data_IF_591727060252
#
_entry.id   IF_591727060252
#
_cell.length_a   1.000
_cell.length_b   1.000
_cell.length_c   1.000
_cell.angle_alpha   90.00
_cell.angle_beta   90.00
_cell.angle_gamma   90.00
#
_symmetry.space_group_name_H-M   'P 1'
#
loop_
_entity.id
_entity.type
_entity.pdbx_description
1 polymer ?
#
# COMPACT_ATOMS: atom_id res chain seq x y z
N UNK A 1 -38.79 -6.83 -14.80
CA UNK A 1 -38.44 -6.65 -13.25
C UNK A 1 -37.00 -7.28 -13.08
N UNK A 2 -36.69 -5.46 -12.74
CA UNK A 2 -35.01 -5.57 -13.25
C UNK A 2 -34.33 -6.37 -11.80
N UNK A 3 -33.67 -7.54 -11.82
CA UNK A 3 -32.61 -7.58 -10.78
C UNK A 3 -31.64 -6.37 -10.31
N UNK A 4 -31.83 -6.13 -8.54
CA UNK A 4 -30.96 -5.28 -8.16
C UNK A 4 -29.41 -5.54 -8.28
N UNK A 5 -28.61 -5.10 -9.29
CA UNK A 5 -27.07 -5.20 -9.73
C UNK A 5 -26.39 -5.09 -8.29
N UNK A 6 -26.11 -6.52 -7.90
CA UNK A 6 -24.68 -6.76 -7.07
C UNK A 6 -23.91 -5.00 -7.39
N UNK A 7 -23.65 -4.33 -6.24
CA UNK A 7 -22.78 -3.40 -5.96
C UNK A 7 -21.68 -4.13 -5.33
N UNK A 8 -21.06 -4.51 -6.62
CA UNK A 8 -19.33 -4.97 -6.48
C UNK A 8 -18.86 -4.50 -5.23
N UNK A 9 -18.12 -5.54 -4.09
CA UNK A 9 -17.59 -5.40 -3.08
C UNK A 9 -16.40 -4.58 -3.42
N UNK A 10 -15.97 -3.42 -2.43
CA UNK A 10 -14.71 -2.57 -2.93
C UNK A 10 -13.76 -3.21 -2.69
N UNK A 11 -12.60 -3.21 -3.68
CA UNK A 11 -11.78 -4.63 -3.98
C UNK A 11 -10.44 -3.51 -3.70
N UNK A 12 -10.08 -3.86 -1.62
CA UNK A 12 -8.87 -3.60 -1.57
C UNK A 12 -7.44 -4.33 -1.94
N UNK A 13 -6.80 -3.72 -3.15
CA UNK A 13 -5.39 -4.21 -2.93
C UNK A 13 -4.43 -4.04 -2.40
N UNK A 14 -3.70 -4.96 -2.13
CA UNK A 14 -2.73 -4.67 -0.84
C UNK A 14 -1.80 -4.28 -1.81
N UNK A 15 -0.81 -3.16 -1.47
CA UNK A 15 -0.11 -1.90 -1.39
C UNK A 15 1.62 -3.04 -1.15
N UNK A 16 2.16 -3.13 -2.07
CA UNK A 16 3.63 -4.00 -2.08
C UNK A 16 4.93 -3.10 -2.11
N UNK A 17 5.38 -2.45 -0.80
CA UNK A 17 6.54 -1.66 -0.50
C UNK A 17 7.58 -2.47 -0.84
N UNK A 18 9.02 -1.53 -1.67
CA UNK A 18 9.87 -2.29 -2.42
C UNK A 18 11.09 -1.47 -2.16
N UNK A 19 12.16 -2.15 -1.95
CA UNK A 19 13.35 -1.61 -1.34
C UNK A 19 14.37 -2.93 -2.28
N UNK A 20 15.53 -1.66 -2.79
CA UNK A 20 16.35 -2.40 -3.34
C UNK A 20 17.88 -1.96 -2.97
N UNK A 21 18.46 -2.65 -2.96
CA UNK A 21 19.92 -2.74 -2.78
C UNK A 21 20.85 -3.44 -3.37
N UNK A 22 21.74 -2.99 -4.46
CA UNK A 22 22.13 -3.50 -5.51
C UNK A 22 21.54 -4.63 -6.12
N UNK A 23 21.53 -6.31 -6.35
CA UNK A 23 20.53 -7.48 -6.33
C UNK A 23 19.64 -7.51 -5.54
N UNK A 24 19.41 -7.18 -4.24
CA UNK A 24 19.06 -7.89 -3.24
C UNK A 24 17.46 -6.68 -3.15
N UNK A 25 16.55 -7.13 -3.27
CA UNK A 25 14.95 -7.11 -3.09
C UNK A 25 14.17 -7.23 -2.00
N UNK A 26 13.84 -6.52 -1.26
CA UNK A 26 12.61 -6.47 -0.28
C UNK A 26 11.50 -6.26 -0.30
N UNK A 27 11.04 -6.94 -0.71
CA UNK A 27 9.54 -6.48 -0.74
C UNK A 27 8.54 -6.75 0.47
N UNK A 28 7.81 -6.03 0.88
CA UNK A 28 6.76 -6.31 2.39
C UNK A 28 5.18 -5.49 1.81
N UNK A 29 4.50 -6.58 2.16
CA UNK A 29 2.76 -6.45 1.68
C UNK A 29 2.31 -5.43 2.63
N UNK A 30 1.61 -4.56 2.00
CA UNK A 30 1.22 -3.55 3.25
C UNK A 30 -0.37 -3.76 2.93
N UNK A 31 -1.16 -4.11 3.92
CA UNK A 31 -2.79 -4.66 3.55
C UNK A 31 -3.69 -3.03 3.67
N UNK A 32 -4.38 -2.92 2.70
CA UNK A 32 -5.19 -1.81 2.75
C UNK A 32 -6.52 -2.16 3.16
N UNK A 33 -7.28 -3.32 3.18
CA UNK A 33 -8.73 -2.94 3.38
C UNK A 33 -8.16 -2.36 5.21
N UNK A 34 -9.53 -1.35 5.21
CA UNK A 34 -10.12 -1.39 6.92
C UNK A 34 -10.33 -2.16 7.60
N UNK A 35 -11.07 -3.25 7.00
CA UNK A 35 -11.57 -4.55 8.16
C UNK A 35 -10.55 -5.49 8.82
N UNK A 36 -9.43 -5.60 7.69
CA UNK A 36 -7.97 -6.26 8.70
C UNK A 36 -7.53 -5.22 9.37
N UNK A 37 -7.64 -6.39 10.41
CA UNK A 37 -7.12 -6.11 11.93
C UNK A 37 -5.75 -6.37 11.96
N UNK A 38 -4.61 -5.48 12.66
CA UNK A 38 -3.68 -5.48 12.93
C UNK A 38 -3.14 -6.59 13.22
N UNK A 39 -2.31 -7.59 12.46
CA UNK A 39 -1.70 -8.95 13.43
C UNK A 39 -1.73 -9.63 11.86
N UNK A 40 -2.77 -9.76 10.95
CA UNK A 40 -3.20 -10.92 10.25
C UNK A 40 -2.48 -10.34 8.80
N UNK A 41 -1.02 -10.81 8.79
CA UNK A 41 -0.45 -10.97 7.27
C UNK A 41 0.10 -10.43 6.84
N UNK A 42 1.20 -9.45 6.77
CA UNK A 42 2.19 -8.90 6.13
C UNK A 42 3.50 -10.28 5.33
N UNK A 43 2.70 -10.37 4.18
CA UNK A 43 3.84 -11.13 3.32
C UNK A 43 5.16 -10.48 3.06
N UNK A 44 6.55 -10.92 3.45
CA UNK A 44 7.32 -10.77 3.43
C UNK A 44 8.66 -11.08 3.03
N UNK A 45 9.22 -10.77 1.93
CA UNK A 45 9.96 -11.51 0.60
C UNK A 45 11.53 -10.62 0.25
N UNK A 46 12.51 -11.55 0.86
CA UNK A 46 13.83 -10.77 -0.13
C UNK A 46 14.21 -11.79 -0.91
N UNK A 47 14.16 -11.15 -1.76
CA UNK A 47 14.64 -11.87 -3.55
C UNK A 47 15.91 -11.15 -3.54
N UNK A 48 17.30 -12.61 -4.02
CA UNK A 48 18.39 -12.38 -4.40
C UNK A 48 18.32 -13.08 -5.78
N UNK A 49 20.01 -13.14 -5.96
CA UNK A 49 20.04 -13.79 -7.20
C UNK A 49 20.22 -15.32 -7.09
N UNK A 50 20.25 -15.99 -5.80
CA UNK A 50 19.59 -17.34 -5.80
C UNK A 50 18.40 -17.27 -5.21
N UNK A 51 17.14 -16.68 -5.63
CA UNK A 51 16.21 -16.65 -5.53
C UNK A 51 15.13 -15.99 -4.04
N UNK A 52 14.01 -17.08 -3.56
CA UNK A 52 13.39 -16.49 -2.48
C UNK A 52 13.96 -16.62 -1.27
N UNK A 53 13.93 -16.01 -0.08
CA UNK A 53 14.12 -16.21 1.36
C UNK A 53 13.07 -15.26 1.97
N UNK A 54 13.20 -15.14 3.19
CA UNK A 54 12.11 -14.34 4.18
C UNK A 54 10.85 -15.17 4.60
N UNK A 55 10.04 -14.69 5.53
CA UNK A 55 8.87 -14.72 6.69
C UNK A 55 7.94 -15.63 5.69
N UNK A 56 8.17 -15.69 4.58
CA UNK A 56 6.77 -15.82 3.53
C UNK A 56 7.30 -16.57 2.54
N UNK A 57 8.79 -16.76 2.39
CA UNK A 57 9.24 -17.49 1.00
C UNK A 57 9.18 -18.86 0.58
N UNK A 58 8.18 -19.43 1.64
CA UNK A 58 7.89 -20.82 1.36
C UNK A 58 6.32 -21.08 0.91
N UNK A 59 5.37 -19.86 0.52
CA UNK A 59 4.02 -19.82 0.34
C UNK A 59 3.35 -20.69 -0.79
N UNK A 60 2.91 -21.33 -0.85
CA UNK A 60 2.71 -22.67 -1.87
C UNK A 60 1.99 -22.10 -2.87
N UNK A 61 1.62 -20.64 -3.34
CA UNK A 61 0.89 -20.11 -4.50
C UNK A 61 2.28 -19.16 -4.98
N UNK A 62 3.14 -19.34 -4.60
CA UNK A 62 4.30 -18.53 -4.97
C UNK A 62 5.58 -20.25 -5.83
N UNK A 63 5.13 -19.92 -7.38
CA UNK A 63 5.70 -20.92 -8.78
C UNK A 63 7.04 -20.15 -8.97
N UNK A 64 7.97 -20.72 -9.35
CA UNK A 64 8.89 -20.12 -10.02
C UNK A 64 9.70 -19.36 -9.01
N UNK A 65 10.37 -20.39 -7.83
CA UNK A 65 11.03 -19.56 -6.90
C UNK A 65 12.97 -19.68 -7.05
N UNK A 66 13.54 -20.06 -7.59
CA UNK A 66 14.49 -20.07 -8.75
C UNK A 66 14.72 -18.63 -9.74
N UNK A 67 13.68 -18.42 -9.49
CA UNK A 67 13.82 -16.80 -10.64
C UNK A 67 13.60 -15.65 -10.16
N UNK A 68 14.28 -14.67 -9.83
CA UNK A 68 14.26 -13.82 -9.38
C UNK A 68 13.19 -13.25 -10.22
N UNK A 69 13.47 -12.70 -11.77
CA UNK A 69 12.76 -11.96 -12.33
C UNK A 69 11.19 -12.37 -12.19
N UNK A 70 10.89 -13.55 -12.61
CA UNK A 70 9.97 -14.28 -12.61
C UNK A 70 8.95 -13.43 -11.04
N UNK A 71 9.86 -13.92 -10.57
CA UNK A 71 9.22 -13.88 -8.52
C UNK A 71 8.62 -12.25 -8.84
N UNK A 72 9.55 -11.27 -9.00
CA UNK A 72 8.92 -10.08 -9.08
C UNK A 72 8.08 -9.59 -9.90
N UNK A 73 8.03 -10.57 -11.08
CA UNK A 73 6.25 -9.93 -11.82
C UNK A 73 5.50 -10.67 -10.92
N UNK A 74 5.68 -11.95 -10.28
CA UNK A 74 4.70 -12.57 -9.28
C UNK A 74 4.20 -11.85 -8.42
N UNK A 75 5.20 -10.83 -7.35
CA UNK A 75 4.73 -10.72 -6.14
C UNK A 75 4.22 -8.81 -6.39
N UNK A 76 4.71 -8.42 -7.34
CA UNK A 76 4.52 -7.07 -8.32
C UNK A 76 3.29 -6.85 -9.18
N UNK A 77 2.69 -8.03 -8.84
CA UNK A 77 0.84 -7.85 -9.65
C UNK A 77 0.22 -7.06 -9.20
N UNK A 78 0.49 -6.77 -8.18
CA UNK A 78 -0.40 -5.65 -7.51
C UNK A 78 0.66 -4.02 -7.37
N UNK A 79 -0.60 -2.82 -6.98
CA UNK A 79 0.15 -1.97 -6.85
C UNK A 79 1.25 -1.88 -5.77
N UNK A 80 2.67 -1.20 -6.01
CA UNK A 80 3.23 -1.09 -5.38
C UNK A 80 4.27 0.42 -5.71
N UNK A 81 5.11 0.56 -4.51
CA UNK A 81 5.33 2.25 -3.58
C UNK A 81 7.21 1.73 -3.21
N UNK A 82 8.19 2.01 -4.14
CA UNK A 82 9.78 2.14 -3.97
C UNK A 82 9.50 2.51 -2.63
N UNK A 83 10.33 2.25 -1.64
CA UNK A 83 10.62 2.72 -0.57
C UNK A 83 12.23 3.72 -0.66
N UNK A 84 12.46 4.62 0.24
CA UNK A 84 13.20 5.77 0.72
C UNK A 84 14.68 5.07 -0.43
N UNK A 85 14.92 5.91 -1.08
CA UNK A 85 16.40 5.43 -1.98
C UNK A 85 16.40 3.97 -2.87
N UNK A 86 15.07 3.86 -3.12
CA UNK A 86 14.72 2.94 -4.12
C UNK A 86 14.05 3.46 -5.63
N UNK A 87 14.39 3.36 -6.38
CA UNK A 87 13.42 3.98 -8.13
C UNK A 87 12.82 2.78 -8.15
N UNK A 88 11.86 3.35 -9.08
CA UNK A 88 10.76 2.49 -10.04
C UNK A 88 11.69 1.81 -11.08
N UNK A 89 12.98 2.58 -11.50
CA UNK A 89 13.78 2.40 -12.45
C UNK A 89 14.37 0.88 -12.32
N UNK A 90 15.29 1.31 -11.21
CA UNK A 90 16.14 -0.25 -10.40
C UNK A 90 14.97 -1.21 -10.18
N UNK A 91 13.70 -1.51 -9.84
CA UNK A 91 12.82 -2.17 -9.54
C UNK A 91 12.76 -2.95 -11.16
N UNK A 92 12.25 -2.34 -11.89
CA UNK A 92 11.82 -2.89 -13.52
C UNK A 92 13.08 -3.38 -14.27
N UNK A 93 14.00 -2.48 -13.92
CA UNK A 93 15.54 -3.30 -14.36
C UNK A 93 15.53 -4.79 -13.76
N UNK A 94 15.47 -5.38 -12.64
CA UNK A 94 15.55 -6.23 -12.12
C UNK A 94 14.32 -7.31 -12.10
N UNK A 95 13.05 -6.68 -12.90
CA UNK A 95 11.71 -7.61 -13.00
C UNK A 95 12.10 -7.90 -14.04
N UNK A 96 12.82 -6.86 -15.71
CA UNK A 96 12.82 -7.22 -16.39
C UNK A 96 11.28 -7.29 -17.49
N UNK A 97 10.91 -8.27 -18.39
CA UNK A 97 10.50 -8.27 -18.87
C UNK A 97 8.72 -8.65 -19.03
N UNK A 98 8.33 -8.50 -17.75
CA UNK A 98 7.03 -9.48 -17.47
C UNK A 98 6.18 -8.19 -16.45
N UNK A 99 5.38 -8.63 -16.08
CA UNK A 99 4.25 -8.02 -15.45
C UNK A 99 3.40 -6.77 -15.17
N UNK A 100 2.37 -6.04 -14.95
CA UNK A 100 1.41 -5.49 -14.95
C UNK A 100 1.08 -4.41 -13.67
N UNK A 101 1.87 -4.68 -12.94
CA UNK A 101 1.64 -4.38 -11.55
C UNK A 101 1.83 -2.66 -11.55
N UNK A 102 0.47 -2.18 -11.26
CA UNK A 102 0.64 -0.70 -11.04
C UNK A 102 1.96 0.08 -10.09
N UNK A 103 3.04 1.10 -11.14
CA UNK A 103 3.59 2.10 -10.23
C UNK A 103 2.57 3.02 -9.24
N UNK A 104 2.83 3.02 -7.96
CA UNK A 104 2.32 3.99 -7.24
C UNK A 104 3.55 5.35 -7.10
N UNK A 105 2.81 5.89 -6.74
CA UNK A 105 4.30 7.14 -5.81
C UNK A 105 3.69 7.73 -4.29
N UNK A 106 4.47 8.06 -3.16
CA UNK A 106 3.59 8.44 -2.36
C UNK A 106 3.35 9.65 -2.84
N UNK A 107 3.88 10.37 -3.59
CA UNK A 107 3.30 11.95 -3.68
C UNK A 107 2.30 11.83 -4.55
N UNK A 108 1.69 10.56 -5.27
CA UNK A 108 0.30 10.41 -6.06
C UNK A 108 -0.39 10.03 -4.91
N UNK A 109 -0.26 9.47 -4.02
CA UNK A 109 -0.95 8.65 -3.08
C UNK A 109 -1.74 9.65 -1.91
N UNK A 110 -1.01 10.38 -1.52
CA UNK A 110 -1.01 11.53 -0.90
C UNK A 110 -1.81 13.05 -1.22
N UNK A 111 -1.26 12.90 -2.90
CA UNK A 111 -2.14 13.83 -3.08
C UNK A 111 -3.80 14.08 -3.82
N UNK A 112 -3.78 11.77 -3.99
CA UNK A 112 -5.38 11.67 -3.83
C UNK A 112 -6.16 11.75 -2.60
N UNK A 113 -5.26 11.57 -1.62
CA UNK A 113 -6.12 11.70 -0.38
C UNK A 113 -6.33 13.06 0.09
N UNK A 114 -5.85 14.22 -0.57
CA UNK A 114 -5.18 15.33 -0.28
C UNK A 114 -6.99 16.07 -0.98
N UNK A 115 -7.08 15.54 -2.37
CA UNK A 115 -8.05 15.74 -3.13
C UNK A 115 -9.37 15.09 -2.78
N UNK A 116 -9.70 14.26 -1.79
CA UNK A 116 -10.86 13.26 -1.57
C UNK A 116 -11.17 13.87 -1.13
N UNK A 117 -10.26 14.35 0.62
CA UNK A 117 -10.87 15.28 1.74
C UNK A 117 -11.35 16.84 1.14
N UNK A 118 -10.78 17.48 0.01
CA UNK A 118 -11.02 18.47 -0.46
C UNK A 118 -12.45 18.45 -0.82
N UNK A 119 -12.74 17.14 -2.13
CA UNK A 119 -13.53 17.07 -2.56
C UNK A 119 -14.73 16.33 -1.73
N UNK A 120 -14.74 15.93 -0.52
CA UNK A 120 -15.95 15.39 0.77
C UNK A 120 -15.67 16.93 0.87
N UNK A 121 -15.40 18.22 1.65
CA UNK A 121 -15.75 19.05 1.79
C UNK A 121 -16.97 20.05 1.39
N UNK A 122 -16.09 19.98 -0.01
CA UNK A 122 -17.34 20.58 -1.35
C UNK A 122 -18.73 20.13 -1.18
N UNK A 123 -18.69 18.55 -1.10
CA UNK A 123 -19.73 17.72 -1.44
C UNK A 123 -20.84 18.10 -0.04
N UNK A 124 -20.38 17.90 0.96
CA UNK A 124 -20.80 18.06 2.50
C UNK A 124 -21.33 19.88 2.23
N UNK A 125 -20.78 21.18 1.74
CA UNK A 125 -21.12 22.05 1.50
C UNK A 125 -22.39 22.32 0.71
N UNK A 126 -22.34 21.38 -0.19
CA UNK A 126 -23.23 21.01 -1.63
C UNK A 126 -24.36 20.38 -0.62
N UNK A 127 -24.72 19.26 -0.03
CA UNK A 127 -25.83 18.90 0.41
C UNK A 127 -26.23 19.14 2.06
N UNK A 128 -25.92 20.00 2.58
CA UNK A 128 -25.89 20.59 3.87
C UNK A 128 -25.47 21.89 4.06
N UNK A 129 -26.17 22.67 2.88
CA UNK A 129 -26.27 23.97 3.39
C UNK A 129 -25.95 25.31 4.56
N UNK A 130 -25.34 25.46 4.81
CA UNK A 130 -25.47 26.60 6.35
C UNK A 130 -25.28 25.52 7.50
N UNK A 131 -25.11 24.52 7.50
CA UNK A 131 -24.46 23.20 8.71
C UNK A 131 -22.76 23.68 8.82
N UNK A 132 -21.99 23.80 9.63
CA UNK A 132 -20.84 23.91 10.06
C UNK A 132 -20.14 22.60 9.37
N UNK A 133 -19.31 22.72 9.18
CA UNK A 133 -18.34 21.94 8.29
C UNK A 133 -17.75 20.75 9.53
N UNK A 134 -17.76 19.89 9.35
CA UNK A 134 -17.28 18.37 10.29
C UNK A 134 -15.20 18.54 10.18
N UNK A 135 -15.27 18.07 11.65
CA UNK A 135 -13.80 17.56 11.77
C UNK A 135 -13.58 16.68 10.58
N UNK A 136 -12.64 16.65 9.56
CA UNK A 136 -12.27 16.08 8.46
C UNK A 136 -11.12 14.75 8.99
N UNK A 137 -10.78 15.91 9.94
CA UNK A 137 -9.33 15.42 9.91
C UNK A 137 -8.13 15.51 9.16
N UNK A 138 -6.91 15.20 9.61
CA UNK A 138 -5.82 15.45 8.88
C UNK A 138 -5.26 14.18 8.51
N UNK A 139 -4.68 13.90 7.09
CA UNK A 139 -4.46 13.41 6.42
C UNK A 139 -2.44 13.57 6.28
N UNK A 140 -1.59 13.01 7.00
CA UNK A 140 -0.25 13.45 6.74
C UNK A 140 0.24 13.17 5.79
N UNK A 141 1.51 13.20 5.62
CA UNK A 141 2.47 12.35 4.86
C UNK A 141 2.90 11.06 4.65
N UNK A 142 3.65 10.13 3.94
CA UNK A 142 4.29 9.07 4.37
C UNK A 142 5.71 9.04 4.44
N UNK A 143 5.63 9.08 6.32
CA UNK A 143 7.33 9.19 6.22
C UNK A 143 7.70 7.90 6.72
N UNK A 144 8.81 7.82 6.47
CA UNK A 144 9.56 6.51 6.85
C UNK A 144 9.63 6.64 8.81
N UNK A 145 9.24 5.12 9.65
CA UNK A 145 9.29 5.24 10.79
C UNK A 145 10.12 4.26 10.57
N UNK A 146 11.10 4.52 11.56
CA UNK A 146 12.15 3.45 12.23
C UNK A 146 11.62 2.19 13.23
N UNK A 147 12.39 1.40 13.28
CA UNK A 147 12.32 0.49 14.26
C UNK A 147 13.58 -0.81 14.19
N UNK A 148 13.20 -1.86 14.99
CA UNK A 148 14.52 -2.59 15.33
C UNK A 148 14.56 -3.28 14.03
N UNK A 149 15.82 -3.05 13.90
CA UNK A 149 16.88 -3.79 12.77
C UNK A 149 16.44 -5.18 13.00
N UNK A 150 17.01 -6.36 11.11
CA UNK A 150 16.74 -7.40 11.35
C UNK A 150 17.89 -8.14 12.02
N UNK A 151 17.46 -9.53 12.55
CA UNK A 151 19.00 -10.27 13.17
C UNK A 151 19.05 -11.19 11.68
N UNK A 152 20.51 -11.01 11.92
CA UNK A 152 20.68 -12.36 11.10
C UNK A 152 20.91 -12.46 9.73
N UNK A 153 21.06 -10.88 8.85
CA UNK A 153 21.58 -10.89 7.15
C UNK A 153 22.69 -10.30 7.50
N UNK A 154 23.06 -10.31 5.65
CA UNK A 154 24.27 -9.38 5.33
C UNK A 154 23.58 -8.09 5.42
N UNK A 155 24.79 -7.44 5.10
CA UNK A 155 24.76 -5.62 4.93
C UNK A 155 24.21 -5.03 3.89
N UNK A 156 23.89 -5.85 2.67
CA UNK A 156 22.85 -5.42 1.31
C UNK A 156 21.26 -5.96 1.71
N UNK A 157 21.32 -7.03 2.71
CA UNK A 157 19.73 -7.47 2.82
C UNK A 157 19.02 -6.57 4.08
N UNK A 158 19.93 -6.43 5.10
CA UNK A 158 19.76 -5.56 5.82
C UNK A 158 18.93 -4.46 5.87
N UNK A 159 20.10 -3.61 5.14
CA UNK A 159 19.59 -2.15 4.32
C UNK A 159 18.52 -2.16 3.63
N UNK A 160 18.11 -3.13 2.48
CA UNK A 160 16.77 -3.40 1.73
C UNK A 160 15.54 -3.67 2.76
N UNK A 161 15.86 -4.52 3.72
CA UNK A 161 15.06 -4.71 4.96
C UNK A 161 14.63 -3.54 5.42
N UNK A 162 15.66 -3.02 6.22
CA UNK A 162 15.40 -1.84 6.60
C UNK A 162 14.63 -0.69 5.87
N UNK A 163 14.97 -0.79 4.61
CA UNK A 163 14.24 0.65 3.99
C UNK A 163 12.92 0.11 3.75
N UNK A 164 12.79 -0.95 3.32
CA UNK A 164 11.11 -1.58 3.44
C UNK A 164 10.11 -1.50 4.45
N UNK A 165 11.03 -1.97 5.14
CA UNK A 165 9.79 -1.63 6.61
C UNK A 165 9.97 -0.66 7.25
N UNK A 166 10.45 -0.06 6.56
CA UNK A 166 10.55 1.83 7.80
C UNK A 166 9.28 2.49 6.65
N UNK A 167 9.45 2.36 5.37
CA UNK A 167 8.53 2.79 4.61
C UNK A 167 6.82 2.45 4.74
N UNK A 168 6.77 0.36 4.65
CA UNK A 168 5.52 0.01 5.17
C UNK A 168 5.05 0.48 6.44
N UNK A 169 6.09 1.04 7.60
CA UNK A 169 5.86 1.39 9.19
C UNK A 169 4.87 2.79 8.71
N UNK A 170 5.88 3.62 7.98
CA UNK A 170 5.09 4.58 7.61
C UNK A 170 3.98 4.88 7.01
N UNK A 171 3.60 4.32 5.89
CA UNK A 171 2.51 3.33 5.28
C UNK A 171 1.36 3.29 5.93
N UNK A 172 1.89 2.29 7.31
CA UNK A 172 0.48 1.88 7.72
C UNK A 172 0.01 2.68 8.86
N UNK A 173 0.78 3.84 8.95
CA UNK A 173 0.64 5.31 9.97
C UNK A 173 -0.55 6.35 9.06
N UNK A 174 -0.18 6.38 8.12
CA UNK A 174 -0.80 7.14 6.92
C UNK A 174 -2.10 7.08 6.56
N UNK A 175 -1.83 5.36 6.50
CA UNK A 175 -3.49 4.28 6.29
C UNK A 175 -4.55 4.36 7.30
N UNK A 176 -3.88 4.57 7.91
CA UNK A 176 -4.47 4.54 9.56
C UNK A 176 -5.61 6.38 9.81
N UNK A 177 -4.75 6.95 9.20
CA UNK A 177 -5.33 8.76 8.96
C UNK A 177 -6.18 8.58 7.91
N UNK A 178 -6.05 8.13 6.96
CA UNK A 178 -6.95 7.69 5.76
C UNK A 178 -7.82 7.27 6.26
N UNK A 179 -8.11 6.17 6.79
CA UNK A 179 -9.32 5.19 7.34
C UNK A 179 -10.38 5.81 8.19
N UNK A 180 -9.39 6.74 8.86
CA UNK A 180 -9.90 7.76 10.21
C UNK A 180 -10.70 9.05 9.08
N UNK A 181 -10.61 9.26 8.19
CA UNK A 181 -10.84 10.56 7.24
C UNK A 181 -12.15 9.72 6.45
N UNK A 182 -11.72 8.79 6.52
CA UNK A 182 -13.20 7.58 5.62
C UNK A 182 -14.40 7.37 6.38
N UNK A 183 -14.21 6.43 7.55
CA UNK A 183 -15.08 6.60 8.15
C UNK A 183 -15.96 8.45 8.76
N UNK A 184 -15.12 9.05 8.48
CA UNK A 184 -15.29 10.44 8.82
C UNK A 184 -16.92 10.75 7.61
N UNK A 185 -16.06 10.76 6.71
CA UNK A 185 -17.21 11.01 5.00
C UNK A 185 -17.92 9.81 5.26
N UNK A 186 -17.72 8.90 5.41
CA UNK A 186 -18.82 8.07 5.45
C UNK A 186 -20.30 8.73 6.63
N UNK A 187 -19.84 8.66 7.32
CA UNK A 187 -20.97 8.84 9.20
C UNK A 187 -21.54 10.69 8.00
N UNK A 188 -20.84 11.24 7.87
CA UNK A 188 -21.24 12.58 7.48
C UNK A 188 -21.99 13.02 6.00
N UNK A 189 -21.70 12.52 5.33
CA UNK A 189 -21.98 12.55 3.44
C UNK A 189 -23.38 10.84 3.47
N UNK A 190 -22.97 9.71 3.53
CA UNK A 190 -23.68 8.86 2.92
C UNK A 190 -25.22 9.13 3.58
N UNK A 191 -25.76 9.41 4.87
CA UNK A 191 -26.55 9.47 5.05
C UNK A 191 -27.68 11.01 4.35
N UNK A 192 -27.00 11.98 3.62
CA UNK A 192 -27.78 13.20 3.25
C UNK A 192 -27.73 12.26 1.66
N UNK A 193 -27.41 11.57 1.52
CA UNK A 193 -27.71 11.03 -0.52
C UNK A 193 -28.96 10.36 -0.28
N UNK A 194 -29.39 9.54 0.90
CA UNK A 194 -30.38 9.04 1.44
C UNK A 194 -31.48 10.00 1.46
N UNK A 195 -31.48 10.97 1.15
CA UNK A 195 -32.69 12.12 1.49
C UNK A 195 -33.19 12.46 0.49
N UNK A 196 -32.40 12.43 -0.77
CA UNK A 196 -33.73 12.33 -1.90
C UNK A 196 -34.22 11.47 -2.45
#
# INVERSE_FOLDING_TARGET
MSEPTATAEPQYDPLMVVAVHGFTVAIWQVETDPTVTRGDFSGAWLVTESGIHGFAAEADWIDDRADQAAMLVHLLRYPYLPAEGTTHEEIETLKGQGGVGKKTTATELERKAHEAVEHARAEFARLAPGKPQPAWGKIGKIEPVEGPAPQEHDEAATEAIEAAMNTARGLRVWLREKQAFEKVRARRLDPLYDVE
#
